data_IF_831460668885
#
_entry.id   IF_831460668885
#
_cell.length_a   1.000
_cell.length_b   1.000
_cell.length_c   1.000
_cell.angle_alpha   90.00
_cell.angle_beta   90.00
_cell.angle_gamma   90.00
#
_symmetry.space_group_name_H-M   'P 1'
#
loop_
_entity.id
_entity.type
_entity.pdbx_description
1 polymer ?
#
# COMPACT_ATOMS: atom_id res chain seq x y z
N UNK A 1 30.90 -3.34 3.75
CA UNK A 1 31.69 -4.18 5.33
C UNK A 1 31.02 -3.70 5.97
N UNK A 2 30.06 -4.59 6.80
CA UNK A 2 28.89 -4.31 8.06
C UNK A 2 29.78 -4.04 9.72
N UNK A 3 29.90 -2.82 9.82
CA UNK A 3 30.48 -1.92 11.12
C UNK A 3 29.91 -3.10 12.19
N UNK A 4 31.06 -3.65 13.02
CA UNK A 4 30.45 -4.72 14.27
C UNK A 4 31.07 -4.29 15.31
N UNK A 5 30.17 -4.08 16.34
CA UNK A 5 30.59 -3.89 17.98
C UNK A 5 30.80 -4.35 18.92
N UNK A 6 31.76 -4.86 19.69
CA UNK A 6 31.83 -5.60 20.77
C UNK A 6 31.12 -4.99 22.47
N UNK A 7 30.27 -4.92 23.05
CA UNK A 7 30.13 -4.47 24.38
C UNK A 7 29.64 -5.22 24.92
N UNK A 8 29.99 -5.32 26.72
CA UNK A 8 29.54 -6.11 27.59
C UNK A 8 29.71 -7.42 27.52
N UNK A 9 30.37 -8.09 26.59
CA UNK A 9 30.52 -9.29 25.91
C UNK A 9 29.07 -10.02 25.16
N UNK A 10 28.79 -8.96 24.33
CA UNK A 10 27.25 -8.90 22.81
C UNK A 10 28.26 -8.60 21.84
N UNK A 11 27.89 -9.15 20.54
CA UNK A 11 27.69 -8.46 19.50
C UNK A 11 26.77 -7.36 19.09
N UNK A 12 27.16 -6.31 18.59
CA UNK A 12 26.51 -5.24 18.11
C UNK A 12 26.59 -5.60 16.90
N UNK A 13 25.45 -5.03 15.64
CA UNK A 13 25.55 -5.32 14.38
C UNK A 13 24.43 -4.51 13.85
N UNK A 14 24.56 -3.51 13.28
CA UNK A 14 23.80 -2.40 12.36
C UNK A 14 22.59 -2.86 11.91
N UNK A 15 21.64 -2.71 13.07
CA UNK A 15 20.33 -2.83 11.98
C UNK A 15 19.98 -2.38 10.82
N UNK A 16 20.66 -3.00 9.79
CA UNK A 16 19.95 -2.15 8.17
C UNK A 16 19.36 -3.36 7.48
N UNK A 17 18.52 -2.18 7.13
CA UNK A 17 16.91 -3.04 6.49
C UNK A 17 16.99 -2.79 5.01
N UNK A 18 16.94 -4.22 4.49
CA UNK A 18 16.63 -4.02 3.13
C UNK A 18 15.30 -3.49 2.59
N UNK A 19 14.36 -3.88 2.95
CA UNK A 19 13.31 -2.81 2.68
C UNK A 19 13.27 -1.73 2.18
N UNK A 20 12.16 -1.45 1.05
CA UNK A 20 12.18 -0.65 0.27
C UNK A 20 12.06 1.19 1.22
N UNK A 21 12.30 1.82 0.86
CA UNK A 21 12.02 3.36 1.57
C UNK A 21 10.57 3.25 1.70
N UNK A 22 9.93 4.11 2.65
CA UNK A 22 8.01 4.32 2.70
C UNK A 22 8.21 5.61 1.72
N UNK A 23 7.08 5.25 1.11
CA UNK A 23 6.77 6.14 -1.00
C UNK A 23 6.54 7.58 0.19
N UNK A 24 6.89 8.34 -0.73
CA UNK A 24 6.69 10.16 -0.44
C UNK A 24 5.50 10.28 0.23
N UNK A 25 4.41 10.38 -0.34
CA UNK A 25 3.53 10.61 -0.51
C UNK A 25 2.55 9.67 0.92
N UNK A 26 2.86 8.71 1.08
CA UNK A 26 2.65 8.00 2.38
C UNK A 26 2.32 8.93 3.68
N UNK A 27 1.25 8.91 4.54
CA UNK A 27 0.96 9.91 4.86
C UNK A 27 1.86 9.79 6.62
N UNK A 28 1.86 10.57 7.63
CA UNK A 28 3.34 10.57 8.55
C UNK A 28 3.00 9.44 9.21
N UNK A 29 2.04 9.38 10.26
CA UNK A 29 1.54 8.67 10.94
C UNK A 29 1.66 7.33 10.32
N UNK A 30 1.23 6.77 9.22
CA UNK A 30 1.87 5.40 8.46
C UNK A 30 3.23 5.25 8.02
N UNK A 31 3.66 6.35 7.76
CA UNK A 31 5.09 6.30 7.49
C UNK A 31 6.16 5.96 8.53
N UNK A 32 5.82 6.40 9.87
CA UNK A 32 6.37 5.30 11.10
C UNK A 32 6.14 4.74 11.53
N UNK A 33 4.44 3.72 10.97
CA UNK A 33 4.51 2.32 11.31
C UNK A 33 4.92 1.52 10.45
N UNK A 34 5.31 2.26 9.20
CA UNK A 34 6.36 1.61 7.71
C UNK A 34 8.32 1.28 8.15
N UNK A 35 8.08 2.54 9.03
CA UNK A 35 9.62 2.40 9.26
C UNK A 35 9.99 1.67 10.21
N UNK A 36 8.98 1.66 11.13
CA UNK A 36 9.21 -0.02 12.51
C UNK A 36 8.98 -0.92 11.69
N UNK A 37 8.04 -1.74 11.09
CA UNK A 37 7.99 -2.25 10.09
C UNK A 37 9.36 -2.79 9.55
N UNK A 38 10.27 -1.63 8.80
CA UNK A 38 11.65 -2.02 8.50
C UNK A 38 12.56 -2.29 9.38
N UNK A 39 12.45 -1.50 10.36
CA UNK A 39 13.70 -2.37 11.61
C UNK A 39 13.00 -3.43 11.93
N UNK A 40 12.00 -3.80 12.07
CA UNK A 40 11.95 -4.80 12.91
C UNK A 40 11.86 -6.41 11.56
N UNK A 41 11.82 -5.88 10.14
CA UNK A 41 11.74 -7.34 9.59
C UNK A 41 13.46 -8.15 9.77
N UNK A 42 14.34 -7.21 10.08
CA UNK A 42 15.92 -8.21 10.00
C UNK A 42 16.10 -9.02 11.72
N UNK A 43 15.58 -8.90 12.40
CA UNK A 43 14.51 -9.39 13.69
C UNK A 43 13.80 -10.39 13.62
N UNK A 44 12.80 -10.34 13.11
CA UNK A 44 11.18 -10.26 12.95
C UNK A 44 10.60 -10.26 12.08
N UNK A 45 10.82 -10.95 10.65
CA UNK A 45 10.06 -11.04 9.53
C UNK A 45 8.30 -11.08 9.85
N UNK A 46 7.76 -12.12 10.58
CA UNK A 46 6.60 -12.38 11.37
C UNK A 46 6.33 -11.05 11.92
N UNK A 47 6.91 -10.48 12.77
CA UNK A 47 6.80 -9.33 13.50
C UNK A 47 6.39 -7.84 12.41
N UNK A 48 7.52 -7.86 11.52
CA UNK A 48 7.54 -6.82 10.34
C UNK A 48 6.00 -7.24 9.11
N UNK A 49 5.44 -8.61 9.16
CA UNK A 49 4.50 -8.72 8.27
C UNK A 49 3.26 -8.24 9.33
N UNK A 50 3.21 -8.54 10.59
CA UNK A 50 2.20 -8.19 11.47
C UNK A 50 1.73 -6.39 11.40
N UNK A 51 2.86 -5.43 11.13
CA UNK A 51 2.80 -4.52 11.54
C UNK A 51 2.59 -4.16 9.75
N UNK A 52 2.73 -4.77 9.15
CA UNK A 52 2.68 -4.10 7.60
C UNK A 52 1.01 -4.74 7.31
N UNK A 53 0.49 -5.75 7.92
CA UNK A 53 -0.54 -6.05 7.58
C UNK A 53 -1.88 -4.51 8.51
N UNK A 54 -1.18 -4.45 9.66
CA UNK A 54 -2.12 -3.12 10.21
C UNK A 54 -1.96 -1.87 9.31
N UNK A 55 -0.64 -1.59 8.69
CA UNK A 55 -0.63 -0.52 8.44
C UNK A 55 -1.51 -0.62 6.91
N UNK A 56 -2.04 -1.68 6.21
CA UNK A 56 -2.65 -1.91 4.88
C UNK A 56 -3.78 -1.39 5.65
N UNK A 57 -4.34 -1.95 6.85
CA UNK A 57 -6.26 -1.89 7.51
C UNK A 57 -6.09 -0.55 7.72
N UNK A 58 -4.69 0.36 8.34
CA UNK A 58 -5.01 1.68 7.90
C UNK A 58 -5.07 2.51 6.94
N UNK A 59 -4.65 2.08 5.97
CA UNK A 59 -4.81 3.24 4.49
C UNK A 59 -5.54 2.85 3.53
N UNK A 60 -6.27 1.96 3.67
CA UNK A 60 -7.27 1.82 2.49
C UNK A 60 -8.48 2.80 2.84
N UNK A 61 -8.70 2.52 3.88
CA UNK A 61 -9.88 4.21 4.49
C UNK A 61 -9.46 5.45 3.63
N UNK A 62 -7.81 5.14 3.84
CA UNK A 62 -7.52 7.06 3.58
C UNK A 62 -7.87 6.95 1.75
N UNK A 63 -7.60 6.21 1.33
CA UNK A 63 -7.90 5.67 -0.47
C UNK A 63 -9.11 5.80 -0.67
N UNK A 64 -10.65 6.09 0.11
CA UNK A 64 -11.94 5.55 -0.01
C UNK A 64 -12.44 4.32 0.11
N UNK A 65 -11.85 3.78 0.99
CA UNK A 65 -12.49 2.47 1.56
C UNK A 65 -13.62 3.14 2.55
N UNK A 66 -14.68 2.13 2.80
CA UNK A 66 -15.71 2.97 3.72
C UNK A 66 -16.35 1.21 4.64
N UNK A 67 -15.77 0.51 4.58
CA UNK A 67 -16.35 -0.69 4.93
C UNK A 67 -15.41 -1.47 5.98
N UNK A 68 -16.01 -1.82 6.98
CA UNK A 68 -15.52 -2.69 8.34
C UNK A 68 -14.36 -3.79 8.36
N UNK A 69 -15.09 -4.58 6.63
CA UNK A 69 -14.01 -6.07 6.52
C UNK A 69 -13.14 -5.76 5.41
N UNK A 70 -11.76 -5.74 5.46
CA UNK A 70 -11.07 -6.11 4.52
C UNK A 70 -10.93 -6.16 3.26
N UNK A 71 -11.97 -7.44 3.17
CA UNK A 71 -12.88 -7.88 1.95
C UNK A 71 -13.25 -7.06 1.29
N UNK A 72 -14.23 -6.60 2.26
CA UNK A 72 -14.90 -5.32 1.72
C UNK A 72 -14.68 -4.15 1.36
N UNK A 73 -13.65 -3.84 2.26
CA UNK A 73 -12.86 -2.92 1.46
C UNK A 73 -11.79 -2.98 -0.11
N UNK A 74 -11.47 -4.34 -0.18
CA UNK A 74 -10.81 -4.43 -1.17
C UNK A 74 -11.74 -4.73 -2.43
N UNK A 75 -13.28 -4.85 -2.15
CA UNK A 75 -13.85 -5.12 -3.32
C UNK A 75 -14.34 -3.94 -3.64
N UNK A 76 -14.31 -3.10 -2.63
CA UNK A 76 -14.91 -1.46 -2.92
C UNK A 76 -14.01 -0.73 -3.65
N UNK A 77 -12.28 -0.93 -3.68
CA UNK A 77 -11.23 -0.14 -4.16
C UNK A 77 -11.04 -0.45 -5.59
N UNK A 78 -11.58 -1.84 -5.59
CA UNK A 78 -11.65 -2.39 -7.35
C UNK A 78 -12.72 -2.32 -7.99
N UNK A 79 -14.20 -2.12 -7.43
CA UNK A 79 -15.15 -1.56 -8.07
C UNK A 79 -15.50 0.33 -8.21
N UNK A 80 -14.14 0.62 -7.48
CA UNK A 80 -14.11 2.19 -7.93
C UNK A 80 -13.07 2.43 -8.49
N UNK A 81 -12.42 1.61 -9.41
CA UNK A 81 -10.89 1.45 -10.30
C UNK A 81 -9.95 2.56 -9.40
N UNK A 82 -10.17 2.36 -8.28
CA UNK A 82 -8.86 2.70 -7.13
C UNK A 82 -7.75 1.57 -7.23
N UNK A 83 -8.06 0.63 -7.27
CA UNK A 83 -7.29 -0.68 -7.83
C UNK A 83 -7.58 -1.50 -8.66
N UNK A 84 -6.74 -2.12 -9.48
CA UNK A 84 -6.79 -3.19 -10.61
C UNK A 84 -6.62 -4.15 -10.05
N UNK A 85 -7.00 -4.96 -10.77
CA UNK A 85 -7.29 -6.68 -10.67
C UNK A 85 -6.09 -7.42 -9.98
N UNK A 86 -5.01 -7.06 -10.80
CA UNK A 86 -3.81 -7.85 -10.10
C UNK A 86 -3.35 -7.34 -8.37
N UNK A 87 -3.49 -5.87 -8.05
CA UNK A 87 -3.42 -5.57 -6.66
C UNK A 87 -3.92 -6.42 -5.77
N UNK A 88 -5.86 -6.94 -6.54
CA UNK A 88 -6.50 -7.53 -5.19
C UNK A 88 -5.90 -8.58 -5.44
N UNK A 89 -5.64 -9.43 -6.62
CA UNK A 89 -4.75 -10.80 -6.25
C UNK A 89 -4.07 -10.69 -5.03
N UNK A 90 -2.92 -9.67 -5.35
CA UNK A 90 -1.41 -9.25 -4.15
C UNK A 90 -2.18 -9.41 -2.60
N UNK A 91 -3.15 -8.57 -2.71
CA UNK A 91 -3.88 -8.30 -1.41
C UNK A 91 -4.80 -9.46 -0.90
N UNK A 92 -5.03 -10.09 -1.60
CA UNK A 92 -6.10 -11.68 -1.41
C UNK A 92 -4.93 -12.40 -0.82
N UNK A 93 -3.84 -12.41 -1.17
CA UNK A 93 -2.93 -13.48 -1.34
C UNK A 93 -2.15 -13.26 0.05
N UNK A 94 -2.25 -11.94 0.08
CA UNK A 94 -1.52 -11.57 1.77
C UNK A 94 -2.18 -12.22 3.14
N UNK A 95 -3.66 -11.58 2.62
CA UNK A 95 -4.81 -12.20 3.50
C UNK A 95 -4.32 -13.51 3.93
N UNK A 96 -4.85 -14.16 2.83
CA UNK A 96 -4.40 -15.61 2.88
C UNK A 96 -3.20 -16.62 3.48
N UNK A 97 -2.31 -15.70 3.21
CA UNK A 97 -0.89 -16.27 3.91
C UNK A 97 -0.98 -15.99 5.50
N UNK A 98 -1.69 -14.56 5.87
CA UNK A 98 -1.06 -14.17 6.53
C UNK A 98 -2.57 -14.94 7.94
N UNK A 99 -3.80 -15.41 7.70
CA UNK A 99 -4.57 -16.34 8.23
C UNK A 99 -4.22 -17.57 9.07
N UNK A 100 -4.05 -18.39 7.60
CA UNK A 100 -3.57 -19.59 7.71
C UNK A 100 -2.50 -20.30 8.40
N UNK A 101 -1.48 -19.51 9.14
CA UNK A 101 -0.67 -19.48 10.07
C UNK A 101 -0.41 -20.08 11.24
N UNK A 102 -2.30 -20.25 11.65
CA UNK A 102 -2.46 -21.01 13.49
C UNK A 102 -2.96 -22.24 13.12
N UNK A 103 -3.36 -22.91 11.89
CA UNK A 103 -3.47 -24.27 12.55
C UNK A 103 -2.54 -25.61 12.58
N UNK A 104 -2.45 -26.00 13.73
CA UNK A 104 -1.38 -27.20 14.23
C UNK A 104 -1.46 -28.49 13.37
N UNK A 105 -0.55 -28.91 12.85
CA UNK A 105 -0.51 -29.81 11.63
C UNK A 105 -0.43 -29.96 10.24
N UNK A 106 -0.51 -29.04 9.85
CA UNK A 106 -0.34 -28.64 7.99
C UNK A 106 1.18 -27.70 8.42
N UNK A 107 1.75 -28.02 6.56
CA UNK A 107 3.23 -26.93 6.92
C UNK A 107 3.32 -25.54 6.85
N UNK A 108 4.29 -25.14 8.11
CA UNK A 108 4.43 -24.55 9.04
C UNK A 108 4.53 -23.02 7.84
N UNK A 109 3.84 -22.25 7.32
CA UNK A 109 3.91 -21.02 6.30
C UNK A 109 3.99 -20.23 7.49
N UNK A 110 5.22 -19.77 8.09
CA UNK A 110 6.24 -18.85 8.74
C UNK A 110 5.68 -17.84 7.71
N UNK A 111 5.44 -16.82 8.41
CA UNK A 111 6.02 -15.05 7.75
C UNK A 111 7.06 -14.93 7.75
N UNK A 112 7.21 -15.16 6.38
CA UNK A 112 9.12 -15.29 5.96
C UNK A 112 9.93 -13.72 5.57
N UNK A 113 10.81 -13.67 5.69
CA UNK A 113 11.48 -12.56 4.71
C UNK A 113 10.55 -11.47 3.26
N UNK A 114 10.53 -13.11 2.59
CA UNK A 114 9.96 -12.63 1.11
C UNK A 114 8.72 -12.58 0.87
N UNK A 115 7.36 -12.98 2.58
CA UNK A 115 6.59 -12.43 2.94
C UNK A 115 6.13 -11.13 2.86
N UNK A 116 6.85 -10.58 4.08
CA UNK A 116 7.24 -9.15 4.41
C UNK A 116 7.36 -8.05 3.39
N UNK A 117 8.89 -8.66 2.80
CA UNK A 117 9.18 -7.41 1.35
C UNK A 117 7.52 -7.90 0.43
N UNK A 118 7.38 -9.04 0.23
CA UNK A 118 5.67 -8.66 -0.45
C UNK A 118 4.89 -8.11 -0.16
N UNK A 119 4.65 -7.47 0.91
CA UNK A 119 3.94 -6.67 1.63
C UNK A 119 4.33 -5.22 1.39
N UNK A 120 5.47 -4.88 1.59
CA UNK A 120 6.20 -3.85 1.46
C UNK A 120 6.06 -3.14 0.19
N UNK A 121 6.25 -3.78 -0.87
CA UNK A 121 6.39 -3.40 -1.81
C UNK A 121 4.48 -3.48 -2.69
N UNK A 122 3.49 -4.08 -2.04
CA UNK A 122 2.02 -3.86 -1.58
C UNK A 122 1.71 -2.60 -1.64
N UNK A 123 2.41 -2.25 -0.17
CA UNK A 123 2.46 -0.98 0.37
C UNK A 123 2.31 0.16 -1.09
N UNK A 124 3.98 0.27 -1.47
CA UNK A 124 4.54 1.18 -1.90
C UNK A 124 3.23 1.46 -3.70
N UNK A 125 2.99 0.12 -3.79
CA UNK A 125 2.24 0.16 -5.26
C UNK A 125 0.60 0.95 -5.17
N UNK A 126 0.17 0.47 -3.89
CA UNK A 126 -1.42 0.85 -3.60
C UNK A 126 -0.58 2.54 -3.85
N UNK A 127 -0.03 3.03 -2.46
CA UNK A 127 0.63 4.55 -2.49
C UNK A 127 1.01 5.08 -4.14
N UNK A 128 1.52 4.51 -4.19
CA UNK A 128 1.58 5.15 -6.27
C UNK A 128 0.52 5.18 -6.94
N UNK A 129 -0.17 4.27 -6.84
CA UNK A 129 -1.65 4.06 -8.12
C UNK A 129 -2.49 4.88 -7.23
N UNK A 130 -2.87 4.81 -6.23
CA UNK A 130 -4.11 5.23 -5.22
C UNK A 130 -4.16 7.16 -4.82
N UNK A 131 -2.57 7.20 -4.91
CA UNK A 131 -2.22 8.59 -4.06
C UNK A 131 -1.12 9.62 -5.19
N UNK A 132 -0.08 8.90 -5.49
CA UNK A 132 0.90 9.61 -6.20
C UNK A 132 0.33 9.90 -7.35
N UNK A 133 0.21 8.75 -8.54
CA UNK A 133 -0.26 9.15 -9.84
C UNK A 133 -1.71 9.91 -9.59
N UNK A 134 -2.69 9.91 -8.94
CA UNK A 134 -3.86 11.18 -9.50
C UNK A 134 -3.03 12.85 -8.69
N UNK A 135 -2.69 12.58 -8.10
CA UNK A 135 -1.72 13.89 -7.48
C UNK A 135 -0.97 14.70 -8.51
N UNK A 136 0.05 13.66 -8.98
CA UNK A 136 0.98 13.72 -10.33
C UNK A 136 -0.12 14.47 -12.05
N UNK A 137 -0.96 13.56 -12.26
CA UNK A 137 -2.30 14.24 -13.39
C UNK A 137 -2.82 15.32 -12.55
N UNK A 138 -3.44 15.54 -11.58
CA UNK A 138 -4.05 16.84 -11.19
C UNK A 138 -3.13 18.16 -11.49
N UNK A 139 -1.99 17.76 -10.89
CA UNK A 139 -0.67 18.77 -11.06
C UNK A 139 -0.55 19.88 -12.38
N UNK A 140 -0.76 17.85 -13.04
CA UNK A 140 -0.53 18.15 -14.79
C UNK A 140 -1.51 18.78 -15.32
N UNK A 141 -2.80 18.64 -14.63
CA UNK A 141 -4.03 19.08 -15.55
C UNK A 141 -4.07 20.47 -14.80
N UNK A 142 -3.73 21.08 -13.72
CA UNK A 142 -3.49 22.10 -13.18
C UNK A 142 -2.39 22.80 -13.72
N UNK A 143 -1.18 22.79 -14.61
CA UNK A 143 -0.90 23.45 -15.40
C UNK A 143 -0.92 24.11 -16.45
N UNK A 144 -2.10 23.53 -16.96
CA UNK A 144 -2.82 23.66 -18.46
C UNK A 144 -2.86 25.18 -18.56
N UNK A 145 -2.82 26.04 -19.71
CA UNK A 145 -3.43 27.34 -19.47
C UNK A 145 -4.51 27.69 -19.54
N UNK A 146 -5.44 28.40 -19.33
CA UNK A 146 -6.59 28.83 -18.71
C UNK A 146 -7.68 28.87 -20.14
N UNK A 147 -6.98 28.90 -21.27
CA UNK A 147 -7.56 29.04 -22.70
C UNK A 147 -8.24 27.43 -23.00
N UNK A 148 -7.17 26.43 -23.04
CA UNK A 148 -7.01 25.22 -22.98
C UNK A 148 -8.55 24.80 -21.98
N UNK A 149 -8.12 24.99 -20.85
CA UNK A 149 -8.97 24.39 -19.82
C UNK A 149 -10.47 24.52 -19.60
N UNK A 150 -10.42 26.13 -20.30
CA UNK A 150 -11.80 26.21 -20.77
C UNK A 150 -12.77 25.69 -22.21
N UNK A 151 -11.73 25.56 -22.77
CA UNK A 151 -12.20 24.35 -24.27
C UNK A 151 -12.40 22.86 -23.88
N UNK A 152 -11.57 22.41 -22.46
CA UNK A 152 -11.74 20.88 -21.98
C UNK A 152 -12.85 20.89 -21.46
N UNK A 153 -13.45 21.88 -20.39
CA UNK A 153 -15.02 21.68 -20.05
C UNK A 153 -15.99 22.15 -20.10
N UNK A 154 -15.84 22.84 -21.66
CA UNK A 154 -16.88 23.06 -22.45
C UNK A 154 -17.12 21.54 -23.30
N UNK A 155 -15.79 21.07 -23.72
CA UNK A 155 -16.09 20.18 -24.77
C UNK A 155 -17.04 18.89 -23.48
N UNK A 156 -16.44 18.50 -22.44
CA UNK A 156 -17.12 17.56 -21.36
C UNK A 156 -18.17 17.92 -20.85
N UNK A 157 -18.77 19.26 -20.85
CA UNK A 157 -20.19 19.25 -20.77
C UNK A 157 -21.16 19.19 -21.78
N UNK A 158 -20.78 19.26 -23.14
CA UNK A 158 -21.43 18.35 -24.30
C UNK A 158 -21.65 17.27 -23.82
N UNK A 159 -20.73 16.30 -23.81
CA UNK A 159 -21.11 15.31 -23.33
C UNK A 159 -21.57 14.55 -22.49
N UNK A 160 -21.99 14.90 -21.12
CA UNK A 160 -23.28 15.18 -19.71
C UNK A 160 -24.21 15.27 -20.47
N UNK A 161 -24.34 16.69 -21.43
CA UNK A 161 -25.66 16.74 -22.24
C UNK A 161 -25.99 15.84 -23.00
N UNK A 162 -25.28 14.71 -23.40
CA UNK A 162 -25.62 13.37 -24.46
C UNK A 162 -26.09 12.14 -23.55
N UNK A 163 -25.72 12.33 -22.25
CA UNK A 163 -26.36 10.94 -21.86
C UNK A 163 -27.39 10.58 -21.82
N UNK A 164 -28.27 9.77 -22.10
CA UNK A 164 -29.77 9.34 -22.18
C UNK A 164 -29.95 8.92 -20.80
N UNK A 165 -30.75 9.18 -19.84
CA UNK A 165 -31.27 8.77 -19.04
C UNK A 165 -31.90 7.29 -19.41
N UNK A 166 -31.08 6.57 -18.69
CA UNK A 166 -31.26 4.99 -18.80
C UNK A 166 -33.00 4.63 -18.19
N UNK A 167 -33.46 3.68 -19.04
CA UNK A 167 -34.90 3.47 -18.46
C UNK A 167 -34.88 2.75 -17.19
#
# INVERSE_FOLDING_TARGET
MKEVIFIDGRLHVPNESEAPAPPSDLPSDLAEDYEEARRVLPVSPRGAAALLRLLVQKLLPLIGADEDDINKMIGQLVKNGVINPKIQQALDSVRVIGNEAVHPGTMDLKDDSATAFSLFNLINYIVEKAITEPKEIDAIYAGLPAGKLAGIINRDKSKEQKAPEAP
#
